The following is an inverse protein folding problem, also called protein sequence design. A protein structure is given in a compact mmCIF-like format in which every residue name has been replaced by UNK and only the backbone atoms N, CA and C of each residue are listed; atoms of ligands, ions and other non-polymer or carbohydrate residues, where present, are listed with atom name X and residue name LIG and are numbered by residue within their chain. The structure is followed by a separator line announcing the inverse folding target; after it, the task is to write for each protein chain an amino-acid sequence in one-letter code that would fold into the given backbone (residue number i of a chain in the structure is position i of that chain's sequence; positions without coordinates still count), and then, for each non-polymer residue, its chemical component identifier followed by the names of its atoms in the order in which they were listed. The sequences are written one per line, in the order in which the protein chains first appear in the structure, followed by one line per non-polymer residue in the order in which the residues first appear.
data_IF_883210131745
#
_entry.id   IF_883210131745
#
_cell.length_a   1.000
_cell.length_b   1.000
_cell.length_c   1.000
_cell.angle_alpha   90.00
_cell.angle_beta   90.00
_cell.angle_gamma   90.00
#
_symmetry.space_group_name_H-M   'P 1'
#
loop_
_entity.id
_entity.type
_entity.pdbx_description
1 polymer ?
#
# COMPACT_ATOMS: atom_id res chain seq x y z
N UNK A 1 -58.48 -2.86 -35.77
CA UNK A 1 -57.98 -4.44 -34.47
C UNK A 1 -57.28 -4.83 -35.64
N UNK A 2 -55.80 -4.84 -34.51
CA UNK A 2 -54.80 -6.15 -35.09
C UNK A 2 -53.41 -4.92 -35.21
N UNK A 3 -52.65 -4.07 -34.34
CA UNK A 3 -51.48 -3.88 -33.62
C UNK A 3 -50.51 -5.38 -33.89
N UNK A 4 -49.54 -5.57 -34.41
CA UNK A 4 -48.64 -6.65 -34.39
C UNK A 4 -47.31 -5.93 -35.09
N UNK A 5 -46.21 -4.70 -33.94
CA UNK A 5 -45.08 -5.28 -34.10
C UNK A 5 -43.87 -5.22 -35.33
N UNK A 6 -43.29 -4.38 -35.26
CA UNK A 6 -41.84 -3.33 -34.89
C UNK A 6 -41.40 -4.89 -35.30
N UNK A 7 -40.51 -4.42 -36.17
CA UNK A 7 -39.08 -5.24 -36.26
C UNK A 7 -38.23 -4.50 -37.27
N UNK A 8 -37.71 -3.21 -37.20
CA UNK A 8 -36.92 -2.75 -37.93
C UNK A 8 -35.84 -1.86 -37.37
N UNK A 9 -35.35 -2.12 -36.19
CA UNK A 9 -34.72 -1.69 -35.11
C UNK A 9 -33.30 -2.42 -34.72
N UNK A 10 -32.82 -2.91 -36.07
CA UNK A 10 -31.42 -3.80 -35.66
C UNK A 10 -30.03 -2.62 -35.84
N UNK A 11 -29.60 -2.90 -35.06
CA UNK A 11 -27.81 -2.08 -34.91
C UNK A 11 -27.24 -0.72 -34.74
N UNK A 12 -27.93 -0.44 -33.62
CA UNK A 12 -26.78 0.00 -33.01
C UNK A 12 -26.73 -0.41 -31.53
N UNK A 13 -25.99 -1.18 -31.23
CA UNK A 13 -25.60 -2.10 -29.64
C UNK A 13 -25.24 -2.58 -29.79
N UNK A 14 -23.47 -1.86 -30.12
CA UNK A 14 -22.13 -2.85 -29.65
C UNK A 14 -21.28 -2.20 -29.94
N UNK A 15 -21.15 -1.33 -29.19
CA UNK A 15 -19.35 -0.52 -28.47
C UNK A 15 -19.45 0.40 -27.67
N UNK A 16 -19.98 -0.21 -26.66
CA UNK A 16 -19.38 0.21 -25.26
C UNK A 16 -17.85 -0.73 -25.10
N UNK A 17 -17.22 -0.70 -25.83
CA UNK A 17 -15.55 -0.88 -25.60
C UNK A 17 -14.96 -1.04 -24.37
N UNK A 18 -15.40 -1.85 -23.26
CA UNK A 18 -14.73 -1.98 -22.04
C UNK A 18 -13.38 -0.95 -21.63
N UNK A 19 -13.13 -0.07 -21.39
CA UNK A 19 -12.38 0.66 -20.61
C UNK A 19 -12.36 0.32 -19.29
N UNK A 20 -11.65 -1.05 -19.11
CA UNK A 20 -11.39 -1.74 -17.73
C UNK A 20 -10.68 -0.75 -16.85
N UNK A 21 -10.54 0.65 -16.28
CA UNK A 21 -9.44 1.15 -15.37
C UNK A 21 -8.87 0.08 -14.55
N UNK A 22 -7.89 -0.24 -15.06
CA UNK A 22 -6.46 -0.71 -14.20
C UNK A 22 -6.21 -0.21 -13.28
N UNK A 23 -7.45 -0.97 -12.16
CA UNK A 23 -6.98 -0.75 -10.75
C UNK A 23 -5.68 -0.91 -10.33
N UNK A 24 -4.63 -0.01 -10.06
CA UNK A 24 -3.25 -0.33 -9.55
C UNK A 24 -3.41 -0.55 -8.04
N UNK A 25 -2.97 -1.83 -7.86
CA UNK A 25 -3.25 -2.48 -6.72
C UNK A 25 -2.14 -1.88 -5.39
N UNK A 26 -3.20 -0.86 -4.64
CA UNK A 26 -2.41 -0.04 -3.50
C UNK A 26 -1.82 -1.45 -2.73
N UNK A 27 -0.64 -1.11 -2.46
CA UNK A 27 0.39 -2.38 -1.54
C UNK A 27 0.74 -1.11 -0.31
N UNK A 28 0.50 -1.62 0.40
CA UNK A 28 0.64 -1.30 2.31
C UNK A 28 1.81 -1.94 2.59
N UNK A 29 2.32 -0.72 3.29
CA UNK A 29 4.18 -1.11 3.82
C UNK A 29 4.42 -0.28 5.23
N UNK A 30 4.30 -1.06 5.99
CA UNK A 30 4.44 -0.62 7.35
C UNK A 30 5.74 -0.58 7.90
N UNK A 31 6.24 0.53 8.14
CA UNK A 31 7.82 0.80 8.92
C UNK A 31 7.31 0.50 10.31
N UNK A 32 8.22 -0.65 10.99
CA UNK A 32 8.74 -0.45 12.61
C UNK A 32 9.28 0.59 12.89
N UNK A 33 8.98 1.16 14.15
CA UNK A 33 10.10 2.50 14.74
C UNK A 33 10.05 2.34 15.97
N UNK A 34 9.81 3.17 17.34
CA UNK A 34 10.24 2.60 18.22
C UNK A 34 9.30 3.41 19.00
N UNK A 35 9.28 3.56 20.39
CA UNK A 35 7.79 4.52 20.89
C UNK A 35 7.81 6.39 20.95
N UNK A 36 6.76 6.44 20.78
CA UNK A 36 6.45 7.96 20.04
C UNK A 36 7.23 8.98 20.58
N UNK A 37 8.18 8.93 21.58
CA UNK A 37 8.41 10.14 22.07
C UNK A 37 9.69 9.92 21.76
N UNK A 38 10.29 8.55 21.22
CA UNK A 38 11.56 8.21 20.56
C UNK A 38 12.06 8.98 19.32
N UNK A 39 12.78 8.71 18.84
CA UNK A 39 13.51 9.68 17.37
C UNK A 39 12.77 8.59 16.12
N UNK A 40 13.03 7.36 16.77
CA UNK A 40 12.56 6.31 15.14
C UNK A 40 10.95 6.95 14.81
N UNK A 41 10.07 6.98 15.80
CA UNK A 41 8.52 7.00 15.25
C UNK A 41 8.74 8.69 14.47
N UNK A 42 9.10 10.09 14.79
CA UNK A 42 8.87 11.02 13.96
C UNK A 42 10.06 10.30 12.47
N UNK A 43 10.97 9.93 12.33
CA UNK A 43 11.63 9.30 11.07
C UNK A 43 11.35 8.57 10.27
N UNK A 44 10.22 7.24 10.95
CA UNK A 44 9.72 6.68 10.38
C UNK A 44 8.58 7.17 9.84
N UNK A 45 7.97 8.33 10.56
CA UNK A 45 6.99 9.33 9.95
C UNK A 45 7.08 9.92 8.68
N UNK A 46 8.36 10.54 9.02
CA UNK A 46 9.04 11.27 7.97
C UNK A 46 9.28 10.81 6.77
N UNK A 47 9.83 9.24 6.81
CA UNK A 47 9.93 8.79 5.64
C UNK A 47 8.77 8.16 4.71
N UNK A 48 7.86 7.60 5.27
CA UNK A 48 6.33 7.85 5.06
C UNK A 48 5.51 9.10 4.11
N UNK A 49 5.79 10.07 4.91
CA UNK A 49 5.37 11.19 4.26
C UNK A 49 6.08 10.94 2.78
N UNK A 50 7.59 11.29 2.97
CA UNK A 50 7.82 10.84 1.30
C UNK A 50 7.12 9.72 0.41
N UNK A 51 7.27 8.62 1.12
CA UNK A 51 6.32 7.58 -0.10
C UNK A 51 5.55 8.00 -0.46
N UNK A 52 4.63 8.24 0.55
CA UNK A 52 3.24 8.52 0.35
C UNK A 52 2.97 9.80 -0.52
N UNK A 53 3.93 10.82 -1.15
CA UNK A 53 4.09 11.94 -1.74
C UNK A 53 3.72 11.19 -3.17
N UNK A 54 4.59 10.26 -3.48
CA UNK A 54 4.90 9.50 -4.71
C UNK A 54 3.80 8.64 -5.01
N UNK A 55 2.94 8.16 -4.06
CA UNK A 55 2.33 7.09 -4.54
C UNK A 55 1.51 6.88 -5.37
N UNK A 56 1.21 8.04 -6.22
CA UNK A 56 0.38 7.78 -7.68
C UNK A 56 1.13 6.97 -8.61
N UNK A 57 2.50 6.87 -8.39
CA UNK A 57 3.68 6.82 -9.39
C UNK A 57 3.80 5.18 -8.73
N UNK A 58 3.89 4.55 -7.73
CA UNK A 58 4.52 3.53 -7.82
C UNK A 58 3.43 2.74 -6.46
N UNK A 59 1.93 3.06 -6.32
CA UNK A 59 1.03 2.50 -6.13
C UNK A 59 1.15 1.71 -4.10
N UNK A 60 2.53 2.16 -3.65
CA UNK A 60 2.47 2.21 -2.22
C UNK A 60 1.97 3.11 -1.13
N UNK A 61 1.43 2.52 -0.22
CA UNK A 61 1.14 3.54 0.65
C UNK A 61 1.44 3.04 2.09
N UNK A 62 1.97 3.99 2.65
CA UNK A 62 3.55 3.55 3.66
C UNK A 62 2.57 3.88 5.25
N UNK A 63 2.78 3.30 6.19
CA UNK A 63 2.41 4.01 7.59
C UNK A 63 3.55 3.69 8.65
N UNK A 64 3.87 4.37 9.48
CA UNK A 64 4.87 4.32 10.58
C UNK A 64 4.27 3.75 12.06
N UNK A 65 4.80 2.69 12.54
CA UNK A 65 3.73 2.00 13.33
C UNK A 65 5.00 2.23 14.68
N UNK A 66 4.42 2.49 15.77
CA UNK A 66 5.04 2.75 16.98
C UNK A 66 5.07 1.05 17.29
N UNK A 67 6.69 0.85 17.90
CA UNK A 67 6.91 -0.52 18.40
C UNK A 67 8.02 -0.14 19.79
N UNK A 68 7.97 -1.80 20.16
CA UNK A 68 9.41 -1.42 20.92
C UNK A 68 10.94 -1.31 20.90
N UNK A 69 10.98 -1.02 19.27
CA UNK A 69 12.58 -0.99 18.68
C UNK A 69 13.19 -1.64 18.27
N UNK A 70 14.41 -1.92 18.23
CA UNK A 70 15.00 -2.44 17.03
C UNK A 70 15.09 -4.07 17.07
N UNK A 71 15.06 -4.27 18.54
CA UNK A 71 14.87 -5.64 18.48
C UNK A 71 13.03 -6.38 17.92
N UNK A 72 12.68 -5.64 18.64
CA UNK A 72 11.22 -5.79 18.20
C UNK A 72 10.87 -6.42 16.60
N UNK A 73 11.48 -4.64 15.80
CA UNK A 73 11.33 -4.78 14.45
C UNK A 73 11.79 -5.94 13.78
N UNK A 74 13.10 -5.91 14.14
CA UNK A 74 14.06 -7.33 13.62
C UNK A 74 12.90 -8.17 13.08
N UNK A 75 12.42 -8.79 14.57
CA UNK A 75 12.28 -10.13 14.75
C UNK A 75 10.78 -10.18 13.76
N UNK A 76 10.22 -9.03 14.30
CA UNK A 76 8.60 -8.71 13.37
C UNK A 76 8.27 -9.11 11.17
N UNK A 77 9.92 -8.32 11.05
CA UNK A 77 10.44 -8.38 9.84
C UNK A 77 10.86 -9.48 9.31
N UNK A 78 11.73 -10.38 9.82
CA UNK A 78 11.66 -11.64 9.61
C UNK A 78 10.54 -12.45 9.92
N UNK A 79 9.48 -12.38 10.57
CA UNK A 79 8.15 -12.67 10.94
C UNK A 79 7.43 -12.51 9.36
N UNK A 80 7.71 -11.60 8.57
CA UNK A 80 7.19 -11.53 7.64
C UNK A 80 5.71 -10.27 8.05
N UNK A 81 5.68 -9.83 9.23
CA UNK A 81 4.81 -8.74 9.71
C UNK A 81 4.82 -7.48 9.76
N UNK A 82 6.26 -7.30 9.64
CA UNK A 82 6.45 -5.66 9.02
C UNK A 82 7.30 -5.80 7.50
N UNK A 83 6.89 -5.27 6.60
CA UNK A 83 7.87 -5.23 5.46
C UNK A 83 9.36 -4.24 6.11
N UNK A 84 9.60 -2.93 6.46
CA UNK A 84 10.56 -2.64 7.05
C UNK A 84 10.71 -2.05 8.87
N UNK A 85 11.67 -2.26 9.53
CA UNK A 85 11.98 -1.31 10.58
C UNK A 85 13.21 -0.97 11.01
N UNK A 86 13.26 0.26 11.58
CA UNK A 86 14.61 1.23 11.97
C UNK A 86 14.71 0.23 13.23
N UNK A 87 16.36 -0.13 12.96
CA UNK A 87 17.11 -0.99 13.70
C UNK A 87 18.44 0.39 14.02
N UNK A 88 19.05 -0.30 15.01
CA UNK A 88 20.32 0.08 15.32
C UNK A 88 21.69 -0.83 14.70
N UNK A 89 22.26 0.01 14.35
CA UNK A 89 23.71 -1.22 13.69
C UNK A 89 24.45 -2.33 14.80
N UNK A 90 24.02 -1.92 16.12
CA UNK A 90 24.48 -3.19 16.56
C UNK A 90 23.55 -4.53 16.69
N UNK A 91 22.39 -4.19 16.92
CA UNK A 91 21.37 -5.22 16.94
C UNK A 91 21.03 -5.96 15.48
N UNK A 92 20.64 -4.90 14.10
CA UNK A 92 21.06 -5.31 13.02
C UNK A 92 22.22 -6.47 12.96
N UNK A 93 23.56 -6.05 13.23
CA UNK A 93 24.42 -7.49 13.16
C UNK A 93 23.84 -8.36 13.80
N UNK A 94 22.79 -8.36 14.95
CA UNK A 94 22.28 -9.94 15.13
C UNK A 94 21.42 -10.42 14.95
N UNK A 95 21.23 -9.75 13.26
CA UNK A 95 19.84 -9.94 12.77
C UNK A 95 20.43 -11.51 11.80
N UNK A 96 21.70 -12.22 11.77
CA UNK A 96 22.09 -12.73 10.71
C UNK A 96 20.95 -14.34 11.38
#
# INVERSE_FOLDING_TARGET
MKIKQLICGSAIASMAVFGAAQAVAEQFVSVGTGGVTGVYYPTGGAICRLVNKDRKMHGIRCSAESTGGSVYNINTVRAGELEFGVAQSDWQYHAV
#
